data_IF_681813907107
#
_entry.id   IF_681813907107
#
_cell.length_a   1.000
_cell.length_b   1.000
_cell.length_c   1.000
_cell.angle_alpha   90.00
_cell.angle_beta   90.00
_cell.angle_gamma   90.00
#
_symmetry.space_group_name_H-M   'P 1'
#
loop_
_entity.id
_entity.type
_entity.pdbx_description
1 polymer ?
#
# COMPACT_ATOMS: atom_id res chain seq x y z
N UNK A 1 27.53 3.43 4.66
CA UNK A 1 26.03 3.80 4.61
C UNK A 1 25.56 2.32 4.18
N UNK A 2 24.57 2.70 5.20
CA UNK A 2 23.90 0.92 5.03
C UNK A 2 22.93 0.86 4.64
N UNK A 3 22.55 -0.08 3.27
CA UNK A 3 21.91 -0.41 2.51
C UNK A 3 20.71 -0.83 3.48
N UNK A 4 19.50 -0.33 3.24
CA UNK A 4 18.15 -1.08 4.00
C UNK A 4 17.10 -1.84 3.18
N UNK A 5 16.23 -2.79 3.72
CA UNK A 5 15.44 -3.22 3.29
C UNK A 5 13.92 -2.70 3.56
N UNK A 6 13.04 -2.99 2.71
CA UNK A 6 11.67 -2.40 2.82
C UNK A 6 11.01 -3.40 3.68
N UNK A 7 9.86 -3.21 4.56
CA UNK A 7 9.47 -4.08 5.44
C UNK A 7 8.71 -5.27 4.96
N UNK A 8 8.75 -6.66 5.37
CA UNK A 8 8.17 -7.33 4.78
C UNK A 8 6.83 -7.57 4.80
N UNK A 9 5.81 -6.80 5.35
CA UNK A 9 4.21 -6.64 5.02
C UNK A 9 3.81 -5.60 4.12
N UNK A 10 4.54 -5.32 3.79
CA UNK A 10 4.48 -4.18 2.40
C UNK A 10 3.92 -4.82 1.14
N UNK A 11 3.86 -6.67 1.39
CA UNK A 11 3.10 -7.20 0.40
C UNK A 11 1.90 -7.08 1.01
N UNK A 12 1.28 -7.19 1.98
CA UNK A 12 0.09 -7.02 2.43
C UNK A 12 -0.61 -6.07 1.07
N UNK A 13 0.17 -4.19 1.48
CA UNK A 13 -0.21 -3.24 0.65
C UNK A 13 -0.34 -3.63 -0.69
N UNK A 14 0.34 -3.89 -1.55
CA UNK A 14 0.20 -4.55 -3.37
C UNK A 14 -1.15 -5.50 -2.71
N UNK A 15 -1.29 -6.13 -1.78
CA UNK A 15 -2.31 -7.25 -2.54
C UNK A 15 -3.61 -6.71 -1.66
N UNK A 16 -3.94 -5.78 -1.46
CA UNK A 16 -4.81 -4.83 -0.65
C UNK A 16 -5.91 -4.94 -1.92
N UNK A 17 -6.14 -4.14 -3.13
CA UNK A 17 -6.95 -4.18 -4.03
C UNK A 17 -7.26 -5.50 -4.86
N UNK A 18 -6.05 -6.80 -4.83
CA UNK A 18 -6.67 -7.82 -5.12
C UNK A 18 -7.78 -8.78 -4.23
N UNK A 19 -7.03 -8.37 -3.06
CA UNK A 19 -8.28 -9.00 -2.36
C UNK A 19 -9.51 -8.61 -1.93
N UNK A 20 -9.72 -7.57 -2.18
CA UNK A 20 -10.99 -6.35 -2.12
C UNK A 20 -11.37 -7.53 -3.30
N UNK A 21 -11.18 -7.35 -4.50
CA UNK A 21 -11.32 -7.41 -5.82
C UNK A 21 -12.04 -8.99 -5.85
N UNK A 22 -11.34 -10.12 -5.50
CA UNK A 22 -11.71 -11.51 -4.55
C UNK A 22 -12.83 -11.83 -3.88
N UNK A 23 -12.61 -10.64 -2.73
CA UNK A 23 -13.94 -10.45 -1.99
C UNK A 23 -15.29 -10.65 -2.35
N UNK A 24 -15.26 -9.84 -3.59
CA UNK A 24 -16.65 -9.71 -4.47
C UNK A 24 -17.42 -10.78 -4.87
N UNK A 25 -16.99 -11.87 -5.74
CA UNK A 25 -17.42 -13.02 -6.05
C UNK A 25 -17.59 -13.97 -5.03
N UNK A 26 -16.90 -13.85 -4.23
CA UNK A 26 -16.90 -14.64 -2.41
C UNK A 26 -18.47 -14.58 -2.13
N UNK A 27 -18.32 -13.09 -1.99
CA UNK A 27 -19.69 -13.02 -1.44
C UNK A 27 -20.75 -13.29 -2.33
N UNK A 28 -21.42 -13.12 -3.72
CA UNK A 28 -21.87 -13.86 -4.27
C UNK A 28 -22.22 -15.25 -4.49
N UNK A 29 -21.04 -16.11 -4.31
CA UNK A 29 -21.36 -17.41 -4.14
C UNK A 29 -21.44 -17.85 -2.87
N UNK A 30 -21.38 -16.91 -2.02
CA UNK A 30 -22.02 -17.34 -0.45
C UNK A 30 -23.47 -17.08 -0.13
N UNK A 31 -23.67 -15.74 -1.05
CA UNK A 31 -25.54 -15.51 -0.88
C UNK A 31 -26.40 -16.49 -2.13
N UNK A 32 -25.35 -16.92 -2.86
CA UNK A 32 -25.97 -18.11 -3.95
C UNK A 32 -26.15 -19.68 -3.07
N UNK A 33 -25.63 -19.59 -1.47
CA UNK A 33 -25.34 -20.65 -0.94
C UNK A 33 -25.11 -21.92 -1.51
N UNK A 34 -24.38 -21.75 -2.75
CA UNK A 34 -23.44 -22.68 -3.59
C UNK A 34 -21.99 -22.89 -2.78
N UNK A 35 -22.48 -24.19 -1.62
CA UNK A 35 -21.26 -24.46 -0.91
C UNK A 35 -19.77 -24.97 -1.94
N UNK A 36 -20.56 -25.85 -2.58
CA UNK A 36 -19.57 -26.52 -3.69
C UNK A 36 -18.74 -25.34 -4.90
N UNK A 37 -19.31 -24.78 -5.39
CA UNK A 37 -19.03 -23.37 -5.88
C UNK A 37 -18.01 -22.70 -4.96
N UNK A 38 -18.61 -22.08 -3.63
CA UNK A 38 -17.59 -22.04 -2.94
C UNK A 38 -16.16 -22.08 -2.25
N UNK A 39 -16.21 -23.70 -2.42
CA UNK A 39 -15.08 -24.50 -2.11
C UNK A 39 -13.97 -24.26 -3.36
N UNK A 40 -14.90 -24.69 -4.74
CA UNK A 40 -13.63 -24.26 -5.46
C UNK A 40 -13.29 -22.79 -5.85
N UNK A 41 -13.98 -21.28 -5.54
CA UNK A 41 -13.79 -20.12 -5.67
C UNK A 41 -12.47 -20.09 -4.39
N UNK A 42 -12.36 -20.44 -3.28
CA UNK A 42 -12.06 -20.10 -2.22
C UNK A 42 -10.46 -20.82 -2.36
N UNK A 43 -10.59 -22.30 -3.04
CA UNK A 43 -9.25 -22.99 -3.42
C UNK A 43 -8.19 -22.07 -4.56
N UNK A 44 -9.14 -21.55 -5.66
CA UNK A 44 -8.46 -20.86 -6.84
C UNK A 44 -8.07 -19.66 -6.39
N UNK A 45 -8.71 -18.96 -5.44
CA UNK A 45 -8.72 -17.69 -4.98
C UNK A 45 -7.20 -17.47 -4.05
N UNK A 46 -6.99 -18.66 -3.41
CA UNK A 46 -6.11 -18.57 -2.42
C UNK A 46 -4.76 -19.47 -2.90
N UNK A 47 -4.70 -19.99 -3.38
CA UNK A 47 -3.65 -20.24 -4.94
C UNK A 47 -3.18 -18.84 -5.78
N UNK A 48 -3.86 -18.33 -6.22
CA UNK A 48 -3.73 -17.29 -7.47
C UNK A 48 -2.96 -16.28 -6.03
N UNK A 49 -3.52 -15.56 -5.19
CA UNK A 49 -2.79 -14.83 -3.69
C UNK A 49 -1.95 -15.20 -3.40
N UNK A 50 -1.71 -16.45 -3.00
CA UNK A 50 -0.16 -17.23 -2.78
C UNK A 50 0.61 -16.68 -3.67
N UNK A 51 0.30 -16.94 -5.22
CA UNK A 51 1.26 -16.90 -6.14
C UNK A 51 1.68 -15.01 -6.44
N UNK A 52 0.31 -14.39 -6.09
CA UNK A 52 0.74 -12.94 -6.04
C UNK A 52 1.70 -12.59 -5.20
N UNK A 53 1.08 -12.68 -3.79
CA UNK A 53 2.31 -12.43 -2.71
C UNK A 53 3.77 -12.92 -2.78
N UNK A 54 4.11 -14.80 -3.07
CA UNK A 54 5.45 -14.68 -3.40
C UNK A 54 5.83 -13.74 -4.29
N UNK A 55 5.26 -13.35 -5.43
CA UNK A 55 5.73 -12.42 -6.69
C UNK A 55 6.29 -11.13 -5.84
N UNK A 56 4.89 -10.67 -4.90
CA UNK A 56 5.20 -9.60 -4.21
C UNK A 56 6.23 -9.75 -3.27
N UNK A 57 6.66 -10.12 -2.49
CA UNK A 57 7.59 -10.92 -1.64
C UNK A 57 8.89 -10.83 -2.28
N UNK A 58 9.38 -11.39 -3.26
CA UNK A 58 10.60 -11.72 -3.86
C UNK A 58 10.46 -9.95 -4.56
N UNK A 59 9.96 -9.30 -4.93
CA UNK A 59 10.15 -7.66 -5.43
C UNK A 59 10.68 -6.94 -4.66
N UNK A 60 9.71 -7.03 -3.29
CA UNK A 60 10.17 -6.48 -1.82
C UNK A 60 11.67 -6.59 -1.24
N UNK A 61 11.74 -7.50 -1.57
CA UNK A 61 13.00 -8.46 -1.30
C UNK A 61 14.02 -8.10 -1.53
N UNK A 62 14.45 -7.82 -3.24
CA UNK A 62 15.00 -7.13 -4.36
C UNK A 62 15.48 -6.12 -3.92
N UNK A 63 14.33 -5.29 -3.27
CA UNK A 63 14.35 -3.60 -3.23
C UNK A 63 15.44 -3.44 -1.75
N UNK A 64 15.94 -2.50 -2.55
CA UNK A 64 16.68 -1.60 -1.18
C UNK A 64 17.13 -0.34 -1.41
N UNK A 65 16.98 0.44 -0.43
CA UNK A 65 17.16 1.55 -0.33
C UNK A 65 18.04 2.18 0.68
N UNK A 66 18.55 3.63 0.01
CA UNK A 66 20.12 4.51 1.41
C UNK A 66 19.72 5.61 0.78
N UNK A 67 19.97 6.81 2.23
CA UNK A 67 20.06 8.10 2.04
C UNK A 67 21.27 8.31 2.49
N UNK A 68 21.93 9.45 1.25
CA UNK A 68 23.59 9.91 1.09
C UNK A 68 22.88 10.74 2.23
N UNK A 69 24.60 11.55 3.38
CA UNK A 69 24.30 12.58 3.71
C UNK A 69 23.89 13.89 3.34
N UNK A 70 23.84 14.27 1.98
CA UNK A 70 23.44 14.98 1.57
C UNK A 70 21.38 15.44 1.77
N UNK A 71 20.87 13.79 1.80
CA UNK A 71 19.65 13.71 1.98
C UNK A 71 18.80 13.47 0.54
N UNK A 72 19.87 12.71 -0.43
CA UNK A 72 19.12 12.00 -1.85
C UNK A 72 18.91 10.56 -1.23
N UNK A 73 17.89 10.62 -1.40
CA UNK A 73 17.49 9.11 -0.92
C UNK A 73 17.39 8.10 -2.59
N UNK A 74 17.87 7.62 -2.73
CA UNK A 74 18.28 5.78 -3.78
C UNK A 74 17.61 5.19 -3.51
N UNK A 75 16.50 4.89 -4.61
CA UNK A 75 15.70 3.13 -4.42
C UNK A 75 15.95 2.46 -5.09
N UNK A 76 16.79 1.33 -5.13
CA UNK A 76 17.36 0.16 -6.30
C UNK A 76 16.26 -1.03 -6.36
N UNK A 77 15.61 -1.57 -6.98
CA UNK A 77 15.75 -2.59 -7.11
C UNK A 77 16.24 -3.65 -8.22
N UNK A 78 16.54 -4.94 -7.71
CA UNK A 78 17.42 -5.83 -9.09
C UNK A 78 16.57 -7.03 -9.32
N UNK A 79 16.01 -7.33 -10.12
CA UNK A 79 14.92 -8.17 -10.28
C UNK A 79 14.75 -8.58 -12.03
N UNK A 80 15.73 -8.82 -12.20
CA UNK A 80 16.65 -9.15 -13.72
C UNK A 80 16.90 -7.98 -13.89
N UNK A 81 15.82 -7.02 -14.23
CA UNK A 81 16.04 -5.46 -14.38
C UNK A 81 16.41 -4.69 -13.50
N UNK A 82 17.31 -3.71 -13.70
CA UNK A 82 18.12 -3.03 -12.64
C UNK A 82 16.84 -1.31 -12.76
N UNK A 83 16.00 -1.01 -12.19
CA UNK A 83 15.36 -0.15 -11.38
C UNK A 83 15.91 0.86 -9.96
N UNK A 84 16.78 2.12 -10.94
CA UNK A 84 17.10 3.51 -10.08
C UNK A 84 16.31 4.45 -9.74
N UNK A 85 15.89 4.48 -8.82
CA UNK A 85 15.08 5.74 -8.42
C UNK A 85 15.49 6.95 -7.75
N UNK A 86 15.77 7.88 -8.13
CA UNK A 86 16.93 8.81 -6.68
C UNK A 86 15.72 10.16 -7.25
N UNK A 87 16.20 10.54 -5.63
CA UNK A 87 15.03 11.63 -4.88
C UNK A 87 16.03 12.63 -4.21
N UNK A 88 16.12 13.35 -4.28
CA UNK A 88 17.19 14.66 -3.73
C UNK A 88 15.86 15.27 -2.78
N UNK A 89 15.86 15.56 -1.39
CA UNK A 89 15.44 16.23 -0.33
C UNK A 89 14.95 17.76 -0.65
N UNK A 90 15.78 18.48 -1.60
CA UNK A 90 15.21 19.62 -2.44
C UNK A 90 13.91 19.44 -3.40
N UNK A 91 13.94 18.60 -3.81
CA UNK A 91 13.08 17.93 -4.81
C UNK A 91 11.37 17.70 -3.91
N UNK A 92 11.45 17.03 -2.53
CA UNK A 92 10.39 16.88 -2.04
C UNK A 92 9.83 18.05 -1.25
N UNK A 93 8.90 18.63 -1.86
CA UNK A 93 7.92 19.49 -1.32
C UNK A 93 6.98 19.29 -0.13
N UNK A 94 6.36 17.98 -0.42
CA UNK A 94 6.15 17.07 1.24
C UNK A 94 6.17 15.66 1.66
N UNK A 95 6.10 15.36 2.80
CA UNK A 95 6.65 14.09 3.16
C UNK A 95 5.33 14.11 4.48
N UNK A 96 4.90 12.68 3.93
CA UNK A 96 3.40 12.49 4.77
C UNK A 96 3.63 11.05 5.28
N UNK A 97 3.45 11.08 6.39
CA UNK A 97 3.65 9.71 7.04
C UNK A 97 1.83 9.15 7.36
N UNK A 98 1.88 8.09 6.58
CA UNK A 98 0.15 7.70 6.09
C UNK A 98 0.21 6.04 7.33
N UNK A 99 -0.54 5.44 7.57
CA UNK A 99 -0.90 4.64 8.99
C UNK A 99 -2.36 3.92 8.31
N UNK A 100 -2.60 3.74 7.13
CA UNK A 100 -3.66 2.92 6.42
C UNK A 100 -3.92 1.57 7.45
N UNK A 101 -5.44 1.06 7.31
CA UNK A 101 -5.73 -0.06 8.29
C UNK A 101 -4.93 -1.52 8.08
N UNK A 102 -4.47 -1.51 7.01
CA UNK A 102 -3.45 -2.78 6.56
C UNK A 102 -1.92 -2.87 7.01
N UNK A 103 -1.60 -1.61 7.52
CA UNK A 103 -0.33 -1.25 7.18
C UNK A 103 -0.72 -1.14 8.90
N UNK A 104 -1.45 -0.97 9.81
CA UNK A 104 -1.80 -1.00 11.04
C UNK A 104 -1.01 -2.32 11.63
N UNK A 105 -1.93 -3.35 11.16
CA UNK A 105 -1.85 -4.98 11.54
C UNK A 105 -0.15 -5.10 11.31
N UNK A 106 0.59 -4.70 10.37
CA UNK A 106 1.79 -5.36 9.95
C UNK A 106 2.77 -4.50 10.90
N UNK A 107 2.55 -3.21 11.37
CA UNK A 107 3.31 -2.36 12.55
C UNK A 107 4.40 -1.40 11.40
N UNK A 108 3.41 -1.51 9.80
CA UNK A 108 4.06 -0.51 8.91
C UNK A 108 3.62 0.64 9.04
N UNK A 109 4.74 1.80 8.15
CA UNK A 109 4.33 2.91 7.68
C UNK A 109 4.62 3.49 6.23
N UNK A 110 3.48 4.01 5.98
CA UNK A 110 3.78 4.42 4.54
C UNK A 110 4.27 5.65 4.30
N UNK A 111 5.12 5.73 3.98
CA UNK A 111 5.84 7.16 3.52
C UNK A 111 5.61 7.47 2.32
N UNK A 112 4.93 9.03 2.35
CA UNK A 112 4.76 9.56 0.82
C UNK A 112 5.59 10.39 0.50
N UNK A 113 6.39 10.89 -0.27
CA UNK A 113 6.84 11.94 -0.80
C UNK A 113 6.60 12.20 -2.05
N UNK A 114 5.82 13.50 -1.66
CA UNK A 114 5.33 14.39 -2.92
C UNK A 114 6.34 15.09 -3.19
N UNK A 115 6.57 15.42 -4.20
CA UNK A 115 7.42 16.39 -5.42
C UNK A 115 6.75 17.63 -5.60
N UNK A 116 7.87 18.33 -5.47
CA UNK A 116 7.73 20.12 -5.39
C UNK A 116 7.13 20.26 -7.32
N UNK A 117 7.55 19.62 -8.21
CA UNK A 117 7.02 19.51 -9.51
C UNK A 117 5.99 18.53 -10.02
N UNK A 118 5.31 18.33 -11.26
CA UNK A 118 4.28 17.30 -11.36
C UNK A 118 5.28 15.94 -11.69
N UNK A 119 5.82 15.35 -10.77
CA UNK A 119 6.44 14.07 -11.48
C UNK A 119 5.46 13.45 -9.88
N UNK A 120 5.49 11.96 -10.42
CA UNK A 120 4.49 10.65 -9.48
C UNK A 120 5.11 10.87 -8.04
N UNK A 121 4.48 11.03 -6.73
CA UNK A 121 4.75 10.78 -5.72
C UNK A 121 5.41 9.28 -5.72
N UNK A 122 6.48 9.21 -4.45
CA UNK A 122 7.54 8.11 -4.36
C UNK A 122 6.73 7.62 -3.08
N UNK A 123 6.12 6.38 -3.45
CA UNK A 123 5.60 5.73 -1.76
C UNK A 123 6.12 4.28 -1.50
N UNK A 124 6.38 4.94 -0.14
CA UNK A 124 7.47 3.91 0.37
C UNK A 124 7.34 2.86 1.97
N UNK A 125 7.02 2.02 1.67
CA UNK A 125 6.37 0.94 3.26
C UNK A 125 7.50 0.45 3.92
N UNK A 126 7.86 1.25 4.99
CA UNK A 126 8.64 1.05 5.85
C UNK A 126 8.39 0.77 7.07
N UNK A 127 9.00 0.43 8.06
CA UNK A 127 8.58 0.27 9.59
C UNK A 127 8.79 1.51 9.84
N UNK A 128 8.17 1.95 11.52
CA UNK A 128 8.17 3.05 12.18
C UNK A 128 9.51 3.85 11.93
N UNK A 129 10.64 2.89 12.73
CA UNK A 129 11.49 3.47 12.59
C UNK A 129 12.54 4.00 11.86
N UNK A 130 12.26 3.54 10.51
CA UNK A 130 12.71 3.32 9.33
C UNK A 130 12.30 4.75 8.97
N UNK A 131 11.18 4.78 8.79
CA UNK A 131 9.73 6.00 8.07
C UNK A 131 10.54 7.20 8.90
N UNK A 132 10.61 7.11 9.99
CA UNK A 132 11.52 8.17 11.08
C UNK A 132 12.53 9.08 10.58
N UNK A 133 13.53 7.64 10.69
CA UNK A 133 14.71 8.34 10.15
C UNK A 133 15.22 8.98 8.89
N UNK A 134 14.04 7.87 7.79
CA UNK A 134 14.43 9.01 6.55
C UNK A 134 13.56 10.33 6.48
N UNK A 135 12.37 10.53 7.65
CA UNK A 135 11.88 11.72 7.80
C UNK A 135 12.78 12.70 8.39
N UNK A 136 13.18 12.40 9.27
CA UNK A 136 14.24 13.16 10.05
C UNK A 136 15.38 13.39 8.88
N UNK A 137 15.82 12.75 7.85
CA UNK A 137 16.94 12.81 6.96
C UNK A 137 16.38 13.67 5.85
N UNK A 138 15.36 13.90 5.58
CA UNK A 138 15.19 14.53 3.91
C UNK A 138 14.15 15.65 4.58
N UNK A 139 14.01 16.01 5.57
CA UNK A 139 13.35 16.97 6.21
C UNK A 139 13.22 17.29 7.57
N UNK A 140 14.89 18.08 7.80
CA UNK A 140 15.78 18.24 9.25
C UNK A 140 14.25 19.39 9.89
N UNK A 141 14.42 20.52 9.53
CA UNK A 141 12.80 21.32 9.52
C UNK A 141 12.02 21.53 9.19
N UNK A 142 10.63 20.92 9.89
CA UNK A 142 9.40 20.61 9.54
C UNK A 142 8.69 21.31 10.65
N UNK A 143 7.47 21.88 10.33
CA UNK A 143 6.25 21.72 11.10
C UNK A 143 5.61 20.70 11.03
N UNK A 144 5.41 19.73 11.53
CA UNK A 144 4.93 18.72 11.77
C UNK A 144 3.37 19.12 12.37
N UNK A 145 1.92 18.92 11.05
CA UNK A 145 0.97 19.06 11.51
C UNK A 145 0.37 17.75 11.82
N UNK A 146 0.09 17.43 12.66
CA UNK A 146 -0.65 15.88 13.33
C UNK A 146 -1.83 16.12 13.44
N UNK A 147 -3.12 15.64 11.87
CA UNK A 147 -4.17 15.91 11.89
C UNK A 147 -4.53 14.51 11.77
N UNK A 148 -5.71 14.25 12.72
CA UNK A 148 -6.25 13.15 13.69
C UNK A 148 -7.65 13.40 12.83
N UNK A 149 -7.85 12.44 11.64
CA UNK A 149 -9.56 12.87 11.49
C UNK A 149 -10.38 11.92 12.53
N UNK A 150 -11.44 12.83 12.36
CA UNK A 150 -12.53 12.79 13.10
C UNK A 150 -13.61 11.71 12.46
N UNK A 151 -14.28 10.43 13.31
CA UNK A 151 -14.84 9.18 13.07
C UNK A 151 -15.84 9.71 11.58
N UNK A 152 -16.55 11.09 11.56
CA UNK A 152 -17.36 11.33 10.20
C UNK A 152 -16.36 11.54 8.81
N UNK A 153 -15.11 11.62 9.24
CA UNK A 153 -14.27 12.32 7.75
C UNK A 153 -13.43 10.55 7.34
N UNK A 154 -13.08 9.97 8.21
CA UNK A 154 -13.13 8.42 8.27
C UNK A 154 -14.03 7.60 7.01
N UNK A 155 -15.30 7.78 7.49
CA UNK A 155 -16.48 7.52 6.86
C UNK A 155 -16.73 8.33 5.46
N UNK A 156 -16.75 9.18 5.37
CA UNK A 156 -16.54 9.91 4.52
C UNK A 156 -14.95 9.75 3.43
N UNK A 157 -14.14 9.69 3.73
CA UNK A 157 -13.17 9.23 2.94
C UNK A 157 -12.92 8.10 2.29
N UNK A 158 -13.54 6.83 3.29
CA UNK A 158 -13.91 5.42 3.29
C UNK A 158 -14.96 5.28 2.02
N UNK A 159 -16.10 5.90 2.25
CA UNK A 159 -16.95 6.29 1.12
C UNK A 159 -17.02 6.90 -0.38
N UNK A 160 -16.39 8.55 -0.26
CA UNK A 160 -16.23 8.90 -1.23
C UNK A 160 -14.66 8.77 -1.89
N UNK A 161 -13.94 7.66 -1.40
CA UNK A 161 -12.77 7.12 -1.47
C UNK A 161 -13.08 6.64 -3.31
N UNK A 162 -12.11 7.18 -4.56
CA UNK A 162 -11.91 6.84 -5.61
C UNK A 162 -12.72 5.39 -6.08
N UNK A 163 -12.56 4.52 -5.12
CA UNK A 163 -12.90 2.57 -4.91
C UNK A 163 -13.76 2.59 -4.05
N UNK A 164 -14.35 3.44 -3.32
CA UNK A 164 -15.68 3.32 -2.20
C UNK A 164 -16.65 3.39 -2.83
N UNK A 165 -16.93 4.24 -3.29
CA UNK A 165 -18.38 4.17 -4.43
C UNK A 165 -18.55 3.14 -5.26
N UNK A 166 -17.50 3.28 -6.30
CA UNK A 166 -17.65 1.91 -7.30
C UNK A 166 -17.74 0.08 -6.38
N UNK A 167 -17.42 -0.14 -5.24
CA UNK A 167 -17.02 -1.18 -4.65
C UNK A 167 -18.47 -1.28 -3.73
N UNK A 168 -19.48 0.13 -3.68
CA UNK A 168 -20.66 -0.32 -3.15
C UNK A 168 -21.55 -0.12 -3.99
N UNK A 169 -21.13 0.13 -5.40
CA UNK A 169 -22.18 0.17 -6.78
C UNK A 169 -22.34 -1.24 -6.92
N UNK A 170 -21.04 -1.77 -7.40
CA UNK A 170 -20.79 -3.00 -7.32
C UNK A 170 -21.40 -4.51 -6.51
N UNK A 171 -21.06 -3.80 -5.36
CA UNK A 171 -21.89 -4.68 -3.78
C UNK A 171 -23.46 -4.47 -3.96
N UNK A 172 -24.05 -4.11 -4.27
CA UNK A 172 -25.68 -3.19 -4.40
C UNK A 172 -25.99 -4.08 -5.52
N UNK A 173 -25.46 -4.14 -6.91
CA UNK A 173 -25.49 -4.70 -8.26
C UNK A 173 -25.84 -6.07 -7.87
N UNK A 174 -24.66 -6.96 -7.62
CA UNK A 174 -24.34 -8.24 -6.61
C UNK A 174 -25.61 -8.80 -5.71
N UNK A 175 -26.13 -7.92 -4.78
CA UNK A 175 -27.48 -7.87 -4.05
C UNK A 175 -28.89 -8.61 -5.42
N UNK A 176 -28.86 -7.39 -6.05
CA UNK A 176 -29.97 -7.20 -7.24
C UNK A 176 -29.42 -8.76 -7.82
N UNK A 177 -28.97 -9.32 -8.07
CA UNK A 177 -28.64 -10.33 -9.02
C UNK A 177 -29.10 -11.41 -8.23
N UNK A 178 -28.79 -11.60 -6.66
CA UNK A 178 -28.95 -12.58 -5.57
C UNK A 178 -30.06 -12.62 -5.51
N UNK A 179 -31.06 -12.13 -5.91
CA UNK A 179 -32.85 -11.91 -5.14
C UNK A 179 -33.43 -12.75 -6.84
#
# INVERSE_FOLDING_TARGET
>A
MTERGFHPFAVLHFLRKTILLYLLPLLQVLFARNWAALRTALVQDAALLTVLAAVSAAVLHAGRWRVDAQGTLRVRWRLGVRLDRCRKASQVAALTIDRPLFERLGGDRGLVLSPARQTRALTLLLSAQNAQFLADRMMPRRDAVAHTPRGGEKLAFAVLGANGLSTLALLALAIKQSR
#
